data_IF_633020263760
#
_entry.id   IF_633020263760
#
_cell.length_a   1.000
_cell.length_b   1.000
_cell.length_c   1.000
_cell.angle_alpha   90.00
_cell.angle_beta   90.00
_cell.angle_gamma   90.00
#
_symmetry.space_group_name_H-M   'P 1'
#
loop_
_entity.id
_entity.type
_entity.pdbx_description
1 polymer ?
#
# COMPACT_ATOMS: atom_id res chain seq x y z
N UNK A 1 -42.64 20.55 -50.68
CA UNK A 1 -42.30 21.14 -49.70
C UNK A 1 -42.62 20.35 -47.95
N UNK A 2 -42.09 19.70 -47.77
CA UNK A 2 -41.80 18.41 -46.76
C UNK A 2 -41.68 19.60 -45.28
N UNK A 3 -42.73 19.73 -44.74
CA UNK A 3 -42.32 20.69 -42.94
C UNK A 3 -41.97 19.35 -41.96
N UNK A 4 -41.38 18.73 -41.54
CA UNK A 4 -41.00 18.47 -40.56
C UNK A 4 -40.51 19.02 -39.38
N UNK A 5 -41.03 18.24 -38.18
CA UNK A 5 -41.72 18.92 -36.81
C UNK A 5 -40.52 19.14 -35.79
N UNK A 6 -41.15 20.01 -34.79
CA UNK A 6 -39.99 20.51 -33.77
C UNK A 6 -39.55 19.54 -32.83
N UNK A 7 -38.73 19.16 -32.70
CA UNK A 7 -37.87 18.40 -31.42
C UNK A 7 -37.23 19.31 -30.29
N UNK A 8 -37.76 19.05 -28.96
CA UNK A 8 -36.93 20.11 -27.67
C UNK A 8 -35.92 19.58 -27.56
N UNK A 9 -34.85 20.79 -27.38
CA UNK A 9 -33.54 19.73 -26.52
C UNK A 9 -33.85 19.07 -25.50
N UNK A 10 -33.69 18.30 -25.23
CA UNK A 10 -33.48 16.94 -24.33
C UNK A 10 -32.13 17.50 -23.54
N UNK A 11 -31.95 17.20 -22.39
CA UNK A 11 -31.19 17.48 -21.27
C UNK A 11 -30.27 17.28 -21.34
N UNK A 12 -28.52 17.98 -21.42
CA UNK A 12 -27.48 17.77 -21.03
C UNK A 12 -27.06 18.19 -19.97
N UNK A 13 -27.99 17.36 -18.60
CA UNK A 13 -27.39 17.60 -17.19
C UNK A 13 -25.74 16.43 -16.89
N UNK A 14 -24.53 16.62 -17.54
CA UNK A 14 -23.74 16.11 -17.25
C UNK A 14 -22.89 16.49 -16.00
N UNK A 15 -23.03 15.75 -14.63
CA UNK A 15 -22.37 15.93 -14.27
C UNK A 15 -21.56 15.89 -13.86
N UNK A 16 -20.35 16.96 -13.92
CA UNK A 16 -18.55 17.19 -14.27
C UNK A 16 -18.12 16.57 -12.48
N UNK A 17 -17.57 15.00 -12.61
CA UNK A 17 -16.53 14.61 -11.91
C UNK A 17 -15.83 15.47 -11.87
N UNK A 18 -15.21 16.21 -10.79
CA UNK A 18 -14.34 16.85 -10.62
C UNK A 18 -13.07 15.86 -10.16
N UNK A 19 -12.49 15.59 -11.52
CA UNK A 19 -10.95 14.99 -12.05
C UNK A 19 -10.41 16.05 -11.25
N UNK A 20 -9.94 15.73 -10.07
CA UNK A 20 -8.36 17.77 -9.57
C UNK A 20 -7.42 17.16 -11.03
N UNK A 21 -7.07 18.47 -11.04
CA UNK A 21 -5.84 18.58 -12.24
C UNK A 21 -5.02 17.89 -11.89
N UNK A 22 -4.26 17.33 -12.94
CA UNK A 22 -2.97 16.87 -12.91
C UNK A 22 -2.19 17.12 -11.92
N UNK A 23 -1.64 18.82 -11.83
CA UNK A 23 -0.92 19.55 -11.24
C UNK A 23 -1.36 19.43 -9.51
N UNK A 24 -2.83 19.42 -9.41
CA UNK A 24 -2.95 18.95 -7.73
C UNK A 24 -2.93 17.50 -7.27
N UNK A 25 -2.98 16.78 -8.42
CA UNK A 25 -2.25 15.45 -8.13
C UNK A 25 -0.81 15.21 -7.73
N UNK A 26 0.58 15.83 -8.88
CA UNK A 26 1.20 15.93 -8.66
C UNK A 26 2.10 16.72 -7.02
N UNK A 27 1.63 17.86 -6.64
CA UNK A 27 1.86 18.32 -5.79
C UNK A 27 0.73 17.76 -4.44
N UNK A 28 0.31 17.25 -4.22
CA UNK A 28 -0.36 15.68 -3.69
C UNK A 28 1.09 15.11 -3.44
N UNK A 29 1.22 14.29 -4.32
CA UNK A 29 2.39 13.51 -4.64
C UNK A 29 3.47 13.67 -3.96
N UNK A 30 3.99 14.59 -4.00
CA UNK A 30 5.55 15.58 -4.26
C UNK A 30 5.51 15.91 -2.20
N UNK A 31 4.55 16.23 -1.84
CA UNK A 31 3.82 16.78 -0.55
C UNK A 31 4.21 15.53 0.36
N UNK A 32 3.11 14.67 -0.25
CA UNK A 32 3.57 13.06 0.51
C UNK A 32 4.64 12.02 0.47
N UNK A 33 5.58 12.38 -0.62
CA UNK A 33 6.61 11.64 -0.80
C UNK A 33 7.64 12.27 0.23
N UNK A 34 7.91 13.88 0.35
CA UNK A 34 8.65 14.97 1.41
C UNK A 34 8.34 14.20 2.71
N UNK A 35 6.86 14.53 3.18
CA UNK A 35 7.07 13.50 4.85
C UNK A 35 7.06 12.28 4.83
N UNK A 36 6.57 11.22 3.94
CA UNK A 36 7.11 9.95 3.87
C UNK A 36 8.44 9.44 3.97
N UNK A 37 9.62 10.57 3.07
CA UNK A 37 10.49 10.16 3.08
C UNK A 37 11.14 10.43 4.27
N UNK A 38 10.78 11.39 5.46
CA UNK A 38 11.38 12.36 6.48
C UNK A 38 10.87 11.83 7.34
N UNK A 39 10.05 10.34 7.56
CA UNK A 39 9.42 10.24 9.14
C UNK A 39 10.92 9.07 9.37
N UNK A 40 11.40 9.20 10.59
CA UNK A 40 12.40 8.64 11.04
C UNK A 40 12.05 6.91 11.42
N UNK A 41 10.64 6.71 12.02
CA UNK A 41 10.48 5.46 11.85
C UNK A 41 10.45 4.61 10.33
N UNK A 42 10.47 3.32 10.81
CA UNK A 42 10.04 2.49 9.74
C UNK A 42 8.16 2.51 9.33
N UNK A 43 8.43 2.89 8.08
CA UNK A 43 6.99 2.38 7.57
C UNK A 43 6.91 1.33 6.13
N UNK A 44 6.14 1.14 6.25
CA UNK A 44 5.27 0.13 4.92
C UNK A 44 3.97 0.17 4.60
N UNK A 45 3.46 0.03 3.33
CA UNK A 45 2.43 -0.74 2.85
C UNK A 45 2.37 -1.81 2.37
N UNK A 46 1.66 -2.81 2.85
CA UNK A 46 1.79 -4.30 2.22
C UNK A 46 0.34 -5.00 1.63
N UNK A 47 0.27 -5.65 0.66
CA UNK A 47 -0.84 -6.14 0.42
C UNK A 47 -0.78 -7.84 0.17
N UNK A 48 -2.00 -8.13 1.02
CA UNK A 48 -2.06 -9.72 1.02
C UNK A 48 -2.55 -10.55 -0.27
N UNK A 49 -1.42 -11.52 -0.52
CA UNK A 49 -2.26 -12.37 -1.64
C UNK A 49 -2.02 -13.91 -1.51
N UNK A 50 -2.62 -14.59 -2.34
CA UNK A 50 -2.34 -16.56 -2.18
C UNK A 50 -0.85 -16.36 -2.54
N UNK A 51 -0.44 -17.31 -1.52
CA UNK A 51 0.98 -17.64 -1.50
C UNK A 51 1.14 -19.01 -1.94
N UNK A 52 2.60 -19.70 -1.65
CA UNK A 52 2.68 -21.04 -1.81
C UNK A 52 1.65 -21.94 -0.51
N UNK A 53 1.63 -20.97 0.09
CA UNK A 53 0.85 -22.12 1.77
C UNK A 53 -0.95 -21.91 1.34
N UNK A 54 -1.30 -21.23 0.67
CA UNK A 54 -2.81 -21.24 0.56
C UNK A 54 -3.20 -19.71 0.53
N UNK A 55 -4.46 -19.65 -0.04
CA UNK A 55 -5.12 -18.30 0.43
C UNK A 55 -4.40 -17.15 1.42
N UNK A 56 -4.16 -15.97 0.90
CA UNK A 56 -3.58 -14.91 1.85
C UNK A 56 -2.24 -15.38 2.80
N UNK A 57 -1.83 -16.34 2.32
CA UNK A 57 -0.34 -17.03 3.07
C UNK A 57 1.18 -16.30 2.45
N UNK A 58 0.95 -14.99 1.81
CA UNK A 58 1.96 -14.10 1.64
C UNK A 58 1.13 -12.61 1.39
N UNK A 59 2.84 -11.77 1.42
CA UNK A 59 2.11 -10.20 0.98
C UNK A 59 3.12 -9.69 0.50
N UNK A 60 3.13 -8.79 -0.32
CA UNK A 60 3.84 -7.91 -1.14
C UNK A 60 3.93 -6.35 -0.15
N UNK A 61 5.30 -5.99 -0.53
CA UNK A 61 5.49 -4.66 -0.02
C UNK A 61 4.87 -3.63 -1.15
N UNK A 62 3.67 -2.68 -1.23
CA UNK A 62 3.34 -1.94 -2.11
C UNK A 62 4.41 -0.40 -1.97
N UNK A 63 4.61 -0.04 -0.89
CA UNK A 63 5.52 0.78 -0.81
C UNK A 63 6.53 0.53 0.86
N UNK A 64 7.59 1.47 0.73
CA UNK A 64 8.24 1.62 2.39
C UNK A 64 9.11 2.39 2.11
N UNK A 65 9.48 3.49 3.66
CA UNK A 65 10.24 4.32 3.52
C UNK A 65 11.69 3.83 3.63
N UNK A 66 12.38 5.07 3.73
CA UNK A 66 13.90 4.99 3.89
C UNK A 66 14.39 4.46 5.13
N UNK A 67 13.42 4.99 6.37
CA UNK A 67 13.62 4.13 7.36
C UNK A 67 13.46 2.76 7.82
N UNK A 68 12.27 2.08 7.04
CA UNK A 68 11.74 0.78 6.77
C UNK A 68 12.79 0.07 6.12
N UNK A 69 13.45 0.75 5.39
CA UNK A 69 14.83 -0.30 4.51
C UNK A 69 15.87 -0.08 5.10
N UNK A 70 16.34 0.95 6.18
CA UNK A 70 17.70 1.43 7.27
C UNK A 70 16.99 0.11 8.08
N UNK A 71 16.06 0.31 8.81
CA UNK A 71 15.77 -0.45 10.01
C UNK A 71 15.61 -2.28 10.00
N UNK A 72 14.75 -2.19 8.83
CA UNK A 72 14.70 -3.94 8.47
C UNK A 72 15.78 -4.58 7.49
N UNK A 73 16.86 -3.26 7.20
CA UNK A 73 18.32 -4.23 6.66
C UNK A 73 18.35 -4.90 5.10
N UNK A 74 16.48 -4.76 5.00
CA UNK A 74 16.62 -5.33 3.74
C UNK A 74 16.41 -4.02 1.98
N UNK A 75 17.43 -4.22 1.75
CA UNK A 75 17.51 -3.45 0.39
C UNK A 75 16.32 -3.97 -0.75
N UNK A 76 15.59 -2.91 -1.59
CA UNK A 76 14.59 -3.30 -2.68
C UNK A 76 13.95 -4.54 -1.98
N UNK A 77 13.05 -4.11 -0.93
CA UNK A 77 11.72 -4.25 -0.68
C UNK A 77 10.41 -4.14 -1.55
N UNK A 78 10.16 -2.79 -1.73
CA UNK A 78 9.16 -3.01 -2.94
C UNK A 78 8.58 -3.87 -4.13
N UNK A 79 7.61 -4.49 -4.10
CA UNK A 79 7.27 -5.12 -4.78
C UNK A 79 7.75 -6.66 -4.71
N UNK A 80 8.26 -6.87 -4.04
CA UNK A 80 8.66 -8.10 -3.45
C UNK A 80 7.89 -8.38 -2.42
N UNK A 81 7.72 -10.14 -2.04
CA UNK A 81 6.81 -10.61 -0.92
C UNK A 81 7.60 -10.94 0.35
N UNK A 82 7.17 -10.64 1.39
CA UNK A 82 7.59 -11.44 2.59
C UNK A 82 8.36 -12.40 2.44
N UNK A 83 7.48 -13.28 1.84
CA UNK A 83 8.73 -14.66 2.00
C UNK A 83 9.90 -15.21 0.68
N UNK A 84 9.64 -13.78 -0.14
CA UNK A 84 11.26 -13.82 -0.73
C UNK A 84 12.73 -13.24 0.01
N UNK A 85 11.75 -12.51 0.98
CA UNK A 85 13.03 -11.44 1.49
C UNK A 85 13.72 -11.78 2.62
N UNK A 86 13.06 -12.86 3.61
CA UNK A 86 12.82 -13.37 5.30
C UNK A 86 12.56 -14.82 5.27
N UNK A 87 13.22 -14.86 6.14
CA UNK A 87 13.33 -16.49 6.51
C UNK A 87 12.27 -16.99 6.49
N UNK A 88 11.94 -18.38 6.47
CA UNK A 88 10.28 -19.23 6.13
C UNK A 88 9.55 -18.57 7.77
N UNK A 89 10.28 -19.03 9.02
CA UNK A 89 10.02 -18.86 10.54
C UNK A 89 9.51 -17.32 10.27
N UNK A 90 10.15 -16.33 9.80
CA UNK A 90 9.95 -14.88 10.27
C UNK A 90 8.64 -14.98 9.56
N UNK A 91 8.52 -15.33 8.19
CA UNK A 91 7.78 -15.08 6.76
C UNK A 91 6.27 -15.50 7.43
N UNK A 92 6.23 -16.69 8.45
CA UNK A 92 5.22 -16.70 8.93
C UNK A 92 4.59 -16.35 10.17
N UNK A 93 5.83 -15.59 10.77
CA UNK A 93 5.34 -15.03 12.17
C UNK A 93 4.90 -13.49 11.63
N UNK A 94 5.27 -13.06 10.54
CA UNK A 94 5.23 -11.67 10.11
C UNK A 94 4.17 -11.57 9.37
N UNK A 95 3.51 -12.86 8.67
CA UNK A 95 1.97 -13.37 7.61
C UNK A 95 1.00 -13.34 8.96
N UNK A 96 1.31 -14.26 10.01
CA UNK A 96 0.63 -14.08 10.97
C UNK A 96 0.00 -12.78 11.71
N UNK A 97 0.24 -11.61 12.00
CA UNK A 97 0.60 -10.77 12.60
C UNK A 97 -0.26 -9.58 11.91
N UNK A 98 0.21 -9.40 10.55
CA UNK A 98 -0.87 -8.48 9.53
C UNK A 98 -1.93 -9.57 9.11
N UNK A 99 -2.06 -10.87 9.22
CA UNK A 99 -3.22 -11.17 8.96
C UNK A 99 -4.74 -11.19 9.89
N UNK A 100 -3.89 -10.66 11.52
CA UNK A 100 -4.69 -10.62 12.31
C UNK A 100 -5.67 -8.86 12.28
N UNK A 101 -4.59 -7.99 11.98
CA UNK A 101 -4.80 -6.76 11.70
C UNK A 101 -6.09 -6.51 10.47
N UNK A 102 -5.46 -7.64 9.22
CA UNK A 102 -6.71 -7.97 8.25
C UNK A 102 -8.13 -8.38 8.49
N UNK A 103 -7.81 -9.28 9.27
CA UNK A 103 -9.15 -9.45 9.12
C UNK A 103 -10.04 -9.41 10.05
N UNK A 104 -9.61 -8.47 11.50
CA UNK A 104 -10.12 -7.40 12.28
C UNK A 104 -10.41 -6.18 12.00
N UNK A 105 -9.47 -5.32 11.45
CA UNK A 105 -9.62 -4.12 11.64
C UNK A 105 -8.61 -3.71 12.43
N UNK A 106 -8.66 -4.08 13.65
CA UNK A 106 -7.65 -3.58 14.84
C UNK A 106 -6.24 -3.44 14.27
N UNK A 107 -5.69 -2.15 15.30
CA UNK A 107 -4.25 -2.12 14.77
C UNK A 107 -3.69 -2.75 16.25
N UNK A 108 -2.47 -3.74 15.92
CA UNK A 108 -1.71 -4.09 16.55
C UNK A 108 -0.30 -3.27 16.66
N UNK A 109 0.26 -3.32 18.32
CA UNK A 109 1.40 -2.57 18.43
C UNK A 109 2.13 -3.79 19.08
N UNK A 110 3.39 -4.25 18.29
CA UNK A 110 4.18 -5.18 19.03
C UNK A 110 5.80 -4.98 19.05
N UNK A 111 6.72 -5.46 19.58
CA UNK A 111 8.52 -5.35 19.37
C UNK A 111 8.68 -6.51 19.14
N UNK A 112 9.35 -6.97 18.02
CA UNK A 112 9.96 -7.62 18.09
C UNK A 112 11.79 -7.99 17.25
N UNK A 113 12.64 -8.33 17.46
CA UNK A 113 13.96 -8.70 16.74
C UNK A 113 13.46 -9.75 15.44
N UNK A 114 14.55 -9.32 14.43
CA UNK A 114 14.47 -9.57 12.55
C UNK A 114 15.53 -10.40 13.10
N UNK A 115 15.11 -11.62 13.60
CA UNK A 115 16.76 -12.40 13.37
C UNK A 115 17.66 -12.44 12.34
N UNK A 116 17.07 -12.01 10.83
CA UNK A 116 17.68 -12.10 10.18
C UNK A 116 18.82 -11.23 9.79
N UNK A 117 18.32 -10.20 10.34
CA UNK A 117 19.87 -8.70 10.70
C UNK A 117 19.76 -8.33 11.74
N UNK A 118 19.38 -9.42 13.00
CA UNK A 118 19.81 -8.61 14.36
C UNK A 118 19.21 -7.75 15.09
N UNK A 119 18.15 -6.69 14.22
CA UNK A 119 17.50 -5.75 14.78
C UNK A 119 16.51 -5.75 15.37
N UNK A 120 16.31 -4.63 16.40
CA UNK A 120 14.91 -4.52 16.87
C UNK A 120 13.98 -3.64 16.27
N UNK A 121 12.99 -3.46 16.08
CA UNK A 121 11.36 -3.01 15.62
C UNK A 121 10.81 -2.62 16.69
N UNK A 122 10.49 -1.88 17.18
CA UNK A 122 9.32 -1.13 18.18
C UNK A 122 7.96 -0.26 17.66
#
# INVERSE_FOLDING_TARGET
MLSRPDALPLGQTGEYVQAGSPLAASEREARYRTLFDSIDEGFCVVQFIDGPRGPLSDYVHLEANPAYIRHAGISDIVGKTGREKLTEGEADAWVAIFRKVLETGEPVRFERALEATDRHLE
#
